data_IF_743221986488
#
_entry.id   IF_743221986488
#
_cell.length_a   1.000
_cell.length_b   1.000
_cell.length_c   1.000
_cell.angle_alpha   90.00
_cell.angle_beta   90.00
_cell.angle_gamma   90.00
#
_symmetry.space_group_name_H-M   'P 1'
#
loop_
_entity.id
_entity.type
_entity.pdbx_description
1 polymer ?
#
# COMPACT_ATOMS: atom_id res chain seq x y z
N UNK A 1 17.18 8.81 -1.60
CA UNK A 1 15.97 8.05 -2.37
C UNK A 1 14.98 8.36 -1.71
N UNK A 2 14.41 8.64 -3.18
CA UNK A 2 12.68 8.83 -3.01
C UNK A 2 11.95 7.55 -2.31
N UNK A 3 10.88 7.78 -1.70
CA UNK A 3 9.80 6.59 -1.23
C UNK A 3 9.37 5.91 -2.59
N UNK A 4 9.48 6.73 -3.31
CA UNK A 4 8.77 6.02 -4.57
C UNK A 4 10.24 4.65 -5.27
N UNK A 5 11.29 5.07 -5.10
CA UNK A 5 11.95 4.07 -5.60
C UNK A 5 12.16 2.76 -5.16
N UNK A 6 11.36 1.84 -3.86
CA UNK A 6 11.44 0.96 -3.25
C UNK A 6 10.14 0.07 -4.07
N UNK A 7 9.14 0.87 -4.71
CA UNK A 7 8.70 -0.42 -5.79
C UNK A 7 9.04 -0.36 -6.75
N UNK A 8 10.07 0.41 -7.68
CA UNK A 8 10.49 0.67 -8.80
C UNK A 8 11.78 -0.62 -8.69
N UNK A 9 12.60 -0.77 -7.84
CA UNK A 9 13.54 -1.48 -7.61
C UNK A 9 13.09 -3.16 -7.29
N UNK A 10 12.11 -3.47 -6.11
CA UNK A 10 11.84 -4.43 -6.23
C UNK A 10 10.66 -4.60 -6.72
N UNK A 11 9.45 -4.61 -6.77
CA UNK A 11 8.28 -4.88 -7.65
C UNK A 11 8.30 -4.28 -9.07
N UNK A 12 9.38 -4.51 -10.32
CA UNK A 12 9.03 -3.52 -11.72
C UNK A 12 7.71 -3.73 -12.54
N UNK A 13 6.88 -4.85 -12.09
CA UNK A 13 5.54 -5.52 -12.71
C UNK A 13 4.90 -4.54 -11.97
N UNK A 14 4.72 -4.86 -10.84
CA UNK A 14 3.69 -3.70 -9.88
C UNK A 14 3.99 -2.29 -10.42
N UNK A 15 4.98 -1.61 -10.40
CA UNK A 15 5.66 -0.22 -10.25
C UNK A 15 5.05 0.08 -12.17
N UNK A 16 5.28 -0.63 -13.31
CA UNK A 16 4.80 -0.47 -14.22
C UNK A 16 3.16 -0.54 -14.31
N UNK A 17 2.80 -1.93 -13.90
CA UNK A 17 0.79 -1.42 -14.21
C UNK A 17 0.63 -0.17 -13.04
N UNK A 18 0.79 0.03 -12.05
CA UNK A 18 0.19 1.15 -11.56
C UNK A 18 0.61 2.66 -12.18
N UNK A 19 1.87 2.55 -13.06
CA UNK A 19 2.07 4.18 -13.76
C UNK A 19 1.23 3.44 -15.13
N UNK A 20 1.28 2.90 -15.52
CA UNK A 20 -0.16 2.35 -16.80
C UNK A 20 -1.69 3.11 -16.64
N UNK A 21 -1.50 2.69 -14.73
CA UNK A 21 -2.98 3.20 -14.75
C UNK A 21 -3.09 4.34 -14.04
N UNK A 22 -1.88 4.87 -13.84
CA UNK A 22 -1.60 6.44 -13.56
C UNK A 22 -2.05 7.34 -14.75
N UNK A 23 -1.19 6.89 -16.14
CA UNK A 23 -1.15 7.55 -17.30
C UNK A 23 -2.74 7.65 -17.73
N UNK A 24 -3.56 5.99 -17.65
CA UNK A 24 -4.83 6.05 -18.28
C UNK A 24 -5.57 6.85 -17.65
N UNK A 25 -5.63 7.36 -16.76
CA UNK A 25 -6.56 7.67 -15.37
C UNK A 25 -5.97 9.25 -15.63
N UNK A 26 -5.13 9.55 -15.49
CA UNK A 26 -4.93 11.40 -16.18
C UNK A 26 -5.38 11.68 -17.71
N UNK A 27 -5.42 10.73 -18.28
CA UNK A 27 -5.70 10.95 -19.55
C UNK A 27 -7.38 11.01 -19.85
N UNK A 28 -7.78 10.18 -18.95
CA UNK A 28 -9.16 10.31 -18.72
C UNK A 28 -9.90 11.53 -17.75
N UNK A 29 -9.27 11.44 -16.89
CA UNK A 29 -9.91 12.60 -16.31
C UNK A 29 -8.50 13.35 -15.72
N UNK A 30 -8.29 14.62 -16.80
CA UNK A 30 -7.22 15.87 -16.36
C UNK A 30 -7.22 16.48 -15.41
N UNK A 31 -8.02 16.36 -14.45
CA UNK A 31 -8.53 17.30 -13.50
C UNK A 31 -7.82 16.40 -12.03
N UNK A 32 -7.87 14.99 -12.55
CA UNK A 32 -7.22 14.01 -11.24
C UNK A 32 -6.10 14.38 -10.74
N UNK A 33 -5.89 14.17 -8.97
CA UNK A 33 -4.80 14.78 -8.53
C UNK A 33 -4.50 13.17 -8.07
N UNK A 34 -2.96 13.43 -8.21
CA UNK A 34 -2.38 11.96 -7.24
C UNK A 34 -1.78 12.77 -6.24
N UNK A 35 -1.71 11.75 -5.05
CA UNK A 35 -0.74 12.65 -3.34
C UNK A 35 0.58 13.59 -4.12
N UNK A 36 1.16 12.85 -4.72
CA UNK A 36 2.78 13.77 -5.60
C UNK A 36 2.97 13.96 -7.31
N UNK A 37 3.36 14.57 -7.63
CA UNK A 37 3.72 14.39 -9.44
C UNK A 37 4.77 12.97 -9.51
N UNK A 38 5.16 12.59 -8.67
CA UNK A 38 6.34 11.38 -8.47
C UNK A 38 5.37 10.17 -8.23
N UNK A 39 4.41 10.19 -7.27
CA UNK A 39 3.94 8.84 -6.90
C UNK A 39 2.72 8.02 -7.96
N UNK A 40 3.21 6.85 -8.10
CA UNK A 40 2.51 5.87 -8.85
C UNK A 40 0.66 5.30 -8.15
N UNK A 41 0.97 6.03 -6.67
CA UNK A 41 0.12 5.66 -5.69
C UNK A 41 -1.41 6.38 -6.09
N UNK A 42 -2.30 6.34 -6.55
CA UNK A 42 -3.56 6.46 -5.87
C UNK A 42 -3.62 7.26 -5.42
N UNK A 43 -3.99 7.03 -4.10
CA UNK A 43 -3.84 7.83 -2.30
C UNK A 43 -3.01 7.63 -1.69
N UNK A 44 -3.10 8.99 -0.88
CA UNK A 44 -2.37 8.57 0.47
C UNK A 44 -3.31 8.61 1.80
N UNK A 45 -2.95 8.05 2.79
CA UNK A 45 -3.32 8.42 4.12
C UNK A 45 -2.53 9.05 5.07
N UNK A 46 -2.85 9.77 6.03
CA UNK A 46 -2.01 10.03 7.13
C UNK A 46 -2.68 9.49 8.22
N UNK A 47 -2.17 8.91 9.49
CA UNK A 47 -2.83 7.90 10.33
C UNK A 47 -2.40 8.84 11.29
N UNK A 48 -3.47 9.43 12.42
CA UNK A 48 -2.51 10.30 13.52
C UNK A 48 -2.99 9.89 14.82
N UNK A 49 -2.78 8.52 14.96
CA UNK A 49 -2.42 7.85 16.11
C UNK A 49 -3.97 6.92 16.75
N UNK A 50 -3.35 5.81 17.47
CA UNK A 50 -4.07 5.59 18.21
C UNK A 50 -3.83 3.46 18.41
N UNK A 51 -4.39 2.57 19.27
CA UNK A 51 -4.05 2.01 18.87
C UNK A 51 -5.04 1.03 17.57
N UNK A 52 -4.91 0.59 17.08
CA UNK A 52 -6.07 0.06 15.31
C UNK A 52 -5.32 -1.71 15.29
N UNK A 53 -6.60 -2.21 15.37
CA UNK A 53 -5.78 -3.37 14.42
C UNK A 53 -6.12 -3.15 13.01
N UNK A 54 -5.99 -3.63 11.91
CA UNK A 54 -5.80 -2.93 10.64
C UNK A 54 -6.07 -4.30 9.72
N UNK A 55 -7.19 -4.65 9.19
CA UNK A 55 -7.53 -5.82 8.24
C UNK A 55 -7.34 -5.24 7.02
N UNK A 56 -6.53 -5.69 6.18
CA UNK A 56 -6.78 -6.11 4.61
C UNK A 56 -7.65 -7.12 4.61
N UNK A 57 -7.20 -8.14 5.38
CA UNK A 57 -7.68 -10.00 4.65
C UNK A 57 -9.38 -9.91 5.35
N UNK A 58 -10.08 -8.73 5.81
CA UNK A 58 -11.75 -8.92 6.35
C UNK A 58 -12.42 -8.92 5.68
N UNK A 59 -12.45 -8.97 3.55
CA UNK A 59 -13.22 -9.01 2.36
C UNK A 59 -14.35 -7.74 2.74
N UNK A 60 -14.17 -6.90 3.21
CA UNK A 60 -14.06 -5.17 4.01
C UNK A 60 -13.68 -4.02 3.53
N UNK A 61 -12.80 -4.49 2.65
CA UNK A 61 -11.78 -3.53 2.21
C UNK A 61 -11.63 -3.59 0.37
N UNK A 62 -12.70 -3.60 0.00
CA UNK A 62 -12.37 -2.98 -1.66
C UNK A 62 -11.56 -1.49 -1.54
N UNK A 63 -11.20 -1.23 -0.79
CA UNK A 63 -10.42 -0.09 -0.76
C UNK A 63 -9.21 -0.12 -1.27
N UNK A 64 -8.30 -1.30 -1.05
CA UNK A 64 -7.07 -1.40 -1.58
C UNK A 64 -7.07 -2.33 -2.48
N UNK A 65 -5.88 -2.28 -3.73
CA UNK A 65 -5.95 -3.75 -4.50
C UNK A 65 -5.09 -4.69 -4.09
N UNK A 66 -5.62 -5.38 -4.15
CA UNK A 66 -5.16 -6.56 -3.45
C UNK A 66 -3.67 -7.21 -4.40
N UNK A 67 -3.60 -6.93 -5.35
CA UNK A 67 -2.02 -7.47 -5.89
C UNK A 67 -1.25 -6.36 -6.25
N UNK A 68 -1.37 -5.06 -5.02
CA UNK A 68 -0.66 -4.79 -5.49
C UNK A 68 0.36 -4.14 -3.76
N UNK A 69 1.21 -3.35 -4.01
CA UNK A 69 1.90 -3.28 -2.74
C UNK A 69 1.43 -1.68 -2.24
N UNK A 70 2.20 -1.62 -0.84
CA UNK A 70 1.72 0.06 -0.27
C UNK A 70 2.78 0.35 0.64
N UNK A 71 3.14 1.76 0.17
CA UNK A 71 4.51 2.14 1.08
C UNK A 71 3.60 2.59 2.54
N UNK A 72 4.13 2.37 3.85
CA UNK A 72 4.08 2.79 5.13
C UNK A 72 5.69 3.26 5.45
N UNK A 73 5.06 4.49 5.69
CA UNK A 73 6.45 5.11 6.54
C UNK A 73 6.22 5.70 7.88
N UNK A 74 6.78 5.14 9.24
CA UNK A 74 6.76 5.56 10.51
C UNK A 74 7.51 7.28 10.23
N UNK A 75 6.28 7.90 11.51
CA UNK A 75 6.35 9.25 11.94
C UNK A 75 6.28 9.35 13.21
N UNK A 76 6.70 10.35 13.67
CA UNK A 76 6.46 10.71 14.97
C UNK A 76 7.64 10.86 16.12
N UNK A 77 7.46 10.67 17.47
CA UNK A 77 8.36 10.81 18.27
C UNK A 77 8.28 9.83 19.25
N UNK A 78 8.86 8.45 18.97
CA UNK A 78 8.68 7.38 19.91
C UNK A 78 9.91 6.31 19.83
N UNK A 79 10.20 5.62 21.24
CA UNK A 79 11.80 4.84 20.90
C UNK A 79 10.69 3.27 20.39
N UNK A 80 11.35 3.08 19.46
CA UNK A 80 10.78 1.34 19.02
C UNK A 80 11.35 0.50 19.39
N UNK A 81 12.06 0.19 20.50
CA UNK A 81 12.34 -1.16 21.63
C UNK A 81 11.21 -1.12 22.34
N UNK A 82 10.52 -0.33 22.22
CA UNK A 82 8.94 -0.50 23.64
C UNK A 82 7.55 -0.29 23.08
N UNK A 83 7.27 0.16 21.78
CA UNK A 83 6.05 0.55 21.29
C UNK A 83 6.44 0.69 19.82
N UNK A 84 5.03 1.42 19.34
CA UNK A 84 5.34 1.35 17.99
C UNK A 84 5.91 0.01 17.19
N UNK A 85 6.35 -0.86 17.18
CA UNK A 85 6.25 -2.36 15.87
C UNK A 85 5.06 -2.83 15.88
N UNK A 86 5.19 -3.41 13.91
CA UNK A 86 4.65 -3.71 13.12
C UNK A 86 3.97 -5.12 13.57
N UNK A 87 2.68 -5.42 13.81
CA UNK A 87 2.30 -6.91 14.01
C UNK A 87 1.61 -7.30 12.59
N UNK A 88 2.51 -8.59 12.15
CA UNK A 88 1.92 -8.88 11.10
C UNK A 88 1.18 -9.96 11.00
N UNK A 89 0.40 -10.44 11.44
CA UNK A 89 -0.87 -11.71 11.85
C UNK A 89 -1.04 -12.75 11.30
N UNK A 90 -1.31 -12.88 9.84
CA UNK A 90 -0.79 -13.50 8.95
C UNK A 90 0.06 -14.27 8.81
N UNK A 91 1.43 -13.56 8.98
CA UNK A 91 2.80 -14.19 9.17
C UNK A 91 3.63 -14.54 10.35
N UNK A 92 2.86 -14.15 11.30
CA UNK A 92 2.82 -14.75 12.74
C UNK A 92 4.25 -13.53 13.30
N UNK A 93 4.63 -12.62 12.74
CA UNK A 93 5.74 -11.85 12.87
C UNK A 93 5.32 -10.27 13.56
N UNK A 94 6.59 -10.16 14.66
CA UNK A 94 6.36 -8.74 15.09
C UNK A 94 7.50 -7.79 14.50
N UNK A 95 7.49 -7.06 13.87
CA UNK A 95 8.59 -5.69 13.44
C UNK A 95 8.93 -4.39 14.47
N UNK A 96 10.13 -4.56 14.26
CA UNK A 96 10.61 -3.22 14.97
C UNK A 96 10.53 -2.55 13.86
N UNK A 97 9.68 -1.36 13.76
CA UNK A 97 9.55 -0.57 12.94
C UNK A 97 9.74 1.21 13.20
N UNK A 98 11.21 1.67 13.71
CA UNK A 98 11.45 3.23 13.85
C UNK A 98 10.82 4.31 13.38
N UNK A 99 10.52 5.33 14.13
CA UNK A 99 10.25 6.21 13.27
C UNK A 99 11.23 6.93 12.03
N UNK A 100 10.66 7.09 10.85
CA UNK A 100 11.80 7.72 9.49
C UNK A 100 12.01 6.57 8.68
N UNK A 101 11.56 5.23 9.44
CA UNK A 101 11.50 3.86 8.64
C UNK A 101 10.00 3.73 7.43
N UNK A 102 10.45 3.27 6.08
CA UNK A 102 9.59 2.81 5.16
C UNK A 102 9.44 1.34 5.21
N UNK A 103 8.27 0.98 5.10
CA UNK A 103 8.09 -0.85 4.42
C UNK A 103 7.28 -0.64 3.75
N UNK A 104 7.64 -1.59 2.58
CA UNK A 104 6.60 -2.27 1.49
C UNK A 104 5.82 -2.68 1.79
N UNK A 105 4.72 -3.32 2.05
CA UNK A 105 3.29 -3.97 2.33
C UNK A 105 2.36 -4.02 1.19
N UNK A 106 1.94 -5.49 1.58
CA UNK A 106 0.73 -5.67 0.74
C UNK A 106 -0.73 -5.51 1.53
N UNK A 107 -0.72 -4.24 2.20
CA UNK A 107 -1.81 -4.25 3.03
C UNK A 107 -3.56 -5.08 2.01
N UNK A 108 -3.79 -4.68 0.75
CA UNK A 108 -4.83 -5.36 0.39
C UNK A 108 -5.00 -6.76 0.87
N UNK A 109 -3.60 -7.41 1.55
CA UNK A 109 -4.01 -9.29 1.74
C UNK A 109 -3.80 -9.06 3.31
N UNK A 110 -2.64 -8.74 3.82
CA UNK A 110 -2.14 -8.71 5.43
C UNK A 110 -2.99 -8.37 5.78
N UNK A 111 -3.37 -8.99 7.41
CA UNK A 111 -3.70 -8.17 8.83
C UNK A 111 -2.49 -7.92 9.34
N UNK A 112 -2.53 -6.57 9.68
CA UNK A 112 -1.77 -5.73 10.52
C UNK A 112 -2.03 -5.34 11.26
N UNK A 113 -1.57 -4.65 12.32
CA UNK A 113 -1.52 -4.01 13.65
C UNK A 113 -0.03 -2.86 14.13
N UNK A 114 -0.27 -1.95 14.81
CA UNK A 114 0.28 -1.13 15.66
C UNK A 114 0.61 -1.23 16.81
N UNK A 115 1.84 -1.77 17.46
CA UNK A 115 2.01 -1.60 18.79
C UNK A 115 1.86 -0.23 19.33
N UNK A 116 1.13 -0.16 20.59
CA UNK A 116 1.27 1.26 21.16
C UNK A 116 2.11 1.96 21.59
N UNK A 117 2.45 3.34 21.37
CA UNK A 117 3.54 4.00 21.98
C UNK A 117 3.85 3.67 23.59
N UNK A 118 4.41 4.62 24.39
CA UNK A 118 4.41 4.78 25.29
C UNK A 118 3.36 5.97 25.99
N UNK A 119 3.60 6.40 27.24
CA UNK A 119 2.97 7.30 27.41
C UNK A 119 4.04 8.53 27.40
N UNK A 120 2.99 9.51 26.49
CA UNK A 120 3.79 11.03 26.01
C UNK A 120 4.63 10.39 25.00
N UNK A 121 4.66 9.29 24.43
CA UNK A 121 4.96 9.24 23.07
C UNK A 121 3.81 9.32 21.56
N UNK A 122 4.57 9.68 20.71
CA UNK A 122 3.72 10.37 19.53
C UNK A 122 4.14 9.48 18.37
N UNK A 123 3.11 8.61 17.69
CA UNK A 123 3.58 8.00 16.49
C UNK A 123 2.24 8.11 15.39
N UNK A 124 2.99 8.32 13.98
CA UNK A 124 2.04 8.49 13.30
C UNK A 124 2.38 7.58 11.79
N UNK A 125 1.44 7.66 10.91
CA UNK A 125 1.95 7.06 9.82
C UNK A 125 1.47 7.83 8.31
N UNK A 126 2.28 7.62 8.06
CA UNK A 126 2.01 8.17 6.03
C UNK A 126 2.20 6.46 5.31
N UNK A 127 1.14 6.53 4.71
CA UNK A 127 0.78 4.72 3.98
C UNK A 127 0.37 5.57 2.59
N UNK A 128 1.55 5.15 1.49
CA UNK A 128 0.73 5.48 0.21
C UNK A 128 0.53 4.23 -0.45
N UNK A 129 -1.09 3.92 -1.24
CA UNK A 129 -1.31 2.53 -1.56
C UNK A 129 -2.16 2.69 -2.84
N UNK A 130 -2.25 1.74 -3.71
CA UNK A 130 -3.16 1.73 -5.02
C UNK A 130 -4.86 1.23 -4.55
N UNK A 131 -5.21 1.94 -4.94
CA UNK A 131 -7.33 1.99 -4.59
C UNK A 131 -7.36 0.73 -5.80
N UNK A 132 -8.28 -0.03 -5.54
CA UNK A 132 -9.18 -0.71 -6.15
C UNK A 132 -9.92 -0.87 -7.15
N UNK A 133 -10.56 0.80 -7.01
CA UNK A 133 -11.20 1.69 -7.82
C UNK A 133 -11.18 1.82 -9.44
N UNK A 134 -9.47 1.88 -9.21
CA UNK A 134 -8.91 2.59 -10.21
C UNK A 134 -8.27 1.15 -11.01
N UNK A 135 -7.84 0.18 -10.45
CA UNK A 135 -7.62 -1.02 -10.53
C UNK A 135 -8.87 -1.88 -11.46
N UNK A 136 -9.88 -1.75 -10.95
CA UNK A 136 -11.55 -2.31 -11.30
C UNK A 136 -11.75 -1.44 -12.56
N UNK A 137 -11.57 -0.15 -12.86
CA UNK A 137 -11.93 0.78 -13.83
C UNK A 137 -10.72 0.40 -14.81
N UNK A 138 -9.69 0.25 -14.53
CA UNK A 138 -8.57 -0.31 -15.73
C UNK A 138 -9.05 -1.88 -16.60
N UNK A 139 -8.87 -2.93 -15.39
CA UNK A 139 -9.49 -3.87 -15.94
C UNK A 139 -10.87 -4.02 -17.05
N UNK A 140 -11.66 -3.12 -16.45
CA UNK A 140 -13.10 -2.65 -17.08
C UNK A 140 -12.77 -2.45 -18.70
N UNK A 141 -11.69 -2.11 -19.22
CA UNK A 141 -11.30 -1.18 -20.57
C UNK A 141 -11.44 0.52 -20.66
N UNK A 142 -11.45 0.76 -19.15
CA UNK A 142 -11.16 2.26 -18.75
C UNK A 142 -12.69 2.78 -18.90
N UNK A 143 -13.40 1.74 -17.86
CA UNK A 143 -15.21 2.23 -17.71
C UNK A 143 -15.19 1.75 -16.12
N UNK A 144 -16.00 2.99 -15.64
CA UNK A 144 -17.00 2.57 -14.48
C UNK A 144 -17.50 1.38 -14.35
N UNK A 145 -17.63 0.43 -13.00
CA UNK A 145 -18.32 -0.63 -12.79
C UNK A 145 -20.37 -0.72 -13.31
N UNK A 146 -20.49 0.37 -13.43
CA UNK A 146 -21.64 0.52 -14.06
C UNK A 146 -22.19 0.28 -15.31
N UNK A 147 -20.87 1.64 -16.19
CA UNK A 147 -20.76 1.47 -17.43
C UNK A 147 -20.24 -0.06 -18.19
N UNK A 148 -19.68 -1.14 -17.34
CA UNK A 148 -18.67 -2.23 -17.68
C UNK A 148 -19.89 -3.07 -18.13
N UNK A 149 -21.09 -3.19 -16.23
CA UNK A 149 -21.89 -3.88 -16.19
C UNK A 149 -23.52 -3.70 -17.40
N UNK A 150 -23.79 -2.38 -17.46
CA UNK A 150 -24.63 -2.03 -18.80
C UNK A 150 -24.05 -2.87 -19.86
N UNK A 151 -22.52 -2.75 -20.49
CA UNK A 151 -22.55 -3.04 -22.24
C UNK A 151 -21.68 -4.33 -21.91
N UNK A 152 -21.10 -4.77 -20.78
CA UNK A 152 -20.36 -6.42 -21.04
C UNK A 152 -21.03 -7.55 -21.79
N UNK A 153 -20.84 -8.68 -22.56
CA UNK A 153 -20.80 -9.75 -23.00
C UNK A 153 -21.24 -10.85 -21.72
N UNK A 154 -22.32 -11.33 -21.10
CA UNK A 154 -22.55 -12.39 -20.34
C UNK A 154 -21.15 -13.21 -20.12
N UNK A 155 -20.53 -13.50 -21.27
CA UNK A 155 -19.08 -14.53 -20.76
C UNK A 155 -18.02 -13.22 -20.51
N UNK A 156 -18.29 -12.68 -20.76
CA UNK A 156 -17.27 -11.42 -20.01
C UNK A 156 -17.30 -11.39 -18.47
N UNK A 157 -18.70 -10.91 -18.45
CA UNK A 157 -19.31 -10.73 -16.89
C UNK A 157 -18.60 -11.91 -16.16
N UNK A 158 -19.17 -13.29 -16.97
CA UNK A 158 -19.27 -14.17 -15.67
C UNK A 158 -17.20 -14.21 -15.73
N UNK A 159 -16.55 -14.31 -16.46
CA UNK A 159 -14.88 -14.09 -16.29
C UNK A 159 -14.49 -13.05 -15.11
N UNK A 160 -14.97 -11.94 -15.40
CA UNK A 160 -14.70 -11.05 -14.74
C UNK A 160 -15.23 -11.37 -13.19
N UNK A 161 -16.58 -11.66 -13.03
CA UNK A 161 -16.95 -11.88 -11.62
C UNK A 161 -15.74 -13.03 -11.35
N UNK A 162 -15.59 -13.90 -11.93
CA UNK A 162 -14.72 -15.16 -11.27
C UNK A 162 -13.60 -14.99 -11.15
N UNK A 163 -12.45 -13.90 -11.70
CA UNK A 163 -11.24 -13.26 -11.61
C UNK A 163 -11.68 -12.56 -10.21
N UNK A 164 -12.49 -11.59 -9.72
CA UNK A 164 -12.51 -10.64 -8.87
C UNK A 164 -12.75 -11.99 -7.89
N UNK A 165 -13.50 -12.25 -7.55
CA UNK A 165 -13.69 -13.72 -6.41
C UNK A 165 -12.50 -14.18 -5.84
N UNK A 166 -11.43 -14.76 -6.98
CA UNK A 166 -10.45 -15.35 -6.64
C UNK A 166 -8.99 -13.91 -6.56
N UNK A 167 -8.77 -13.10 -6.79
CA UNK A 167 -7.90 -12.17 -6.87
C UNK A 167 -7.39 -11.84 -5.30
N UNK A 168 -8.13 -12.47 -4.15
CA UNK A 168 -7.44 -11.97 -2.80
C UNK A 168 -6.40 -13.47 -3.06
N UNK A 169 -7.36 -14.15 -2.89
CA UNK A 169 -6.51 -15.94 -3.17
C UNK A 169 -5.28 -15.86 -4.30
N UNK A 170 -5.60 -15.63 -5.73
CA UNK A 170 -4.08 -15.73 -6.28
C UNK A 170 -3.24 -14.20 -5.92
N UNK A 171 -3.76 -13.55 -5.20
CA UNK A 171 -2.96 -12.34 -4.84
C UNK A 171 -1.81 -13.25 -4.10
N UNK A 172 -2.53 -13.81 -3.03
CA UNK A 172 -2.05 -14.24 -1.43
C UNK A 172 -0.57 -15.63 -2.20
N UNK A 173 -1.25 -16.06 -3.81
CA UNK A 173 -0.55 -17.15 -4.48
C UNK A 173 0.95 -16.18 -5.26
N UNK A 174 0.82 -15.39 -5.61
CA UNK A 174 1.28 -15.02 -6.67
C UNK A 174 2.10 -13.48 -6.40
N UNK A 175 2.11 -13.16 -4.61
CA UNK A 175 2.74 -12.18 -4.55
C UNK A 175 3.99 -11.46 -5.31
N UNK A 176 4.02 -10.48 -6.25
CA UNK A 176 5.18 -10.45 -6.88
C UNK A 176 6.22 -9.34 -6.73
N UNK A 177 7.40 -10.28 -6.00
CA UNK A 177 8.57 -9.39 -5.59
C UNK A 177 9.97 -10.42 -6.98
N UNK A 178 10.01 -9.07 -8.10
CA UNK A 178 10.88 -9.49 -8.96
C UNK A 178 12.05 -8.87 -9.29
N UNK A 179 12.45 -8.14 -8.34
CA UNK A 179 13.89 -8.14 -8.29
C UNK A 179 14.57 -8.64 -7.69
N UNK A 180 16.00 -8.76 -7.47
CA UNK A 180 16.81 -9.25 -6.52
C UNK A 180 17.06 -8.19 -5.32
N UNK A 181 16.15 -9.17 -4.10
CA UNK A 181 16.16 -8.57 -2.72
C UNK A 181 18.33 -8.95 -2.48
N UNK A 182 18.58 -7.70 -1.38
CA UNK A 182 19.86 -7.43 -0.94
C UNK A 182 20.02 -8.38 -0.10
N UNK A 183 20.76 -8.95 0.29
CA UNK A 183 21.03 -9.89 1.21
C UNK A 183 20.76 -9.27 2.54
N UNK A 184 20.67 -8.00 3.23
CA UNK A 184 20.16 -6.96 3.63
C UNK A 184 18.90 -6.60 3.92
N UNK A 185 18.21 -7.18 3.02
CA UNK A 185 16.57 -6.33 2.57
C UNK A 185 15.75 -7.08 3.71
N UNK A 186 16.16 -6.52 4.95
CA UNK A 186 15.20 -6.68 5.79
C UNK A 186 15.04 -5.50 6.42
N UNK A 187 14.05 -4.66 6.32
CA UNK A 187 13.75 -3.32 6.74
C UNK A 187 14.64 -2.03 6.09
N UNK A 188 14.29 -1.00 5.56
CA UNK A 188 15.71 -0.08 5.31
C UNK A 188 15.08 0.70 6.83
N UNK A 189 15.94 0.99 7.21
CA UNK A 189 16.02 1.77 8.10
C UNK A 189 16.72 3.09 7.15
N UNK A 190 15.97 3.93 7.01
CA UNK A 190 16.50 5.52 6.86
C UNK A 190 16.77 6.13 7.98
N UNK A 191 18.38 5.71 8.04
CA UNK A 191 18.94 6.66 8.83
C UNK A 191 18.66 8.50 8.61
N UNK A 192 17.93 8.60 8.62
CA UNK A 192 17.57 10.47 8.43
C UNK A 192 18.58 10.98 9.89
N UNK A 193 19.57 10.84 10.18
CA UNK A 193 20.22 11.29 11.07
C UNK A 193 19.97 12.97 11.07
N UNK A 194 18.51 12.93 12.26
CA UNK A 194 18.25 14.61 12.67
C UNK A 194 19.07 14.68 13.86
N UNK A 195 20.34 15.01 13.67
CA UNK A 195 20.94 16.51 14.48
C UNK A 195 20.10 17.25 14.85
N UNK A 196 19.05 17.35 16.27
CA UNK A 196 18.32 18.32 16.83
C UNK A 196 17.28 19.36 16.06
N UNK A 197 15.99 18.81 16.09
CA UNK A 197 14.88 19.75 15.88
C UNK A 197 14.26 20.48 17.14
N UNK A 198 14.79 22.01 17.14
CA UNK A 198 14.51 22.96 18.46
C UNK A 198 13.17 22.56 18.35
N UNK A 199 12.83 22.71 20.05
CA UNK A 199 11.14 23.00 20.64
C UNK A 199 10.59 24.05 20.23
N UNK A 200 9.24 23.75 19.48
CA UNK A 200 8.47 24.88 19.25
C UNK A 200 7.63 24.98 20.25
#
# INVERSE_FOLDING_TARGET
>A
MEIVSLLQVYCTNTFSTLEAQKTAFQQSHPDALYPTDSSVFSAATFELGGPHIRAGASGLHDRYQPNSWSILTALGAYGPVHGGHIILWDLGLVVSFPAGSSILMPVGVLRYSFVKVRDGEHRYSLIQWAGAGIDRWFENGLRMDADFAANASRVLHEQHETCRRRLHEDALETFPIDGELPEEAMIYEFFGTNPTLPPI
#
